data_IF_374519334811
#
_entry.id   IF_374519334811
#
_cell.length_a   1.000
_cell.length_b   1.000
_cell.length_c   1.000
_cell.angle_alpha   90.00
_cell.angle_beta   90.00
_cell.angle_gamma   90.00
#
_symmetry.space_group_name_H-M   'P 1'
#
loop_
_entity.id
_entity.type
_entity.pdbx_description
1 polymer ?
#
# COMPACT_ATOMS: atom_id res chain seq x y z
N UNK A 1 38.50 31.72 -38.36
CA UNK A 1 38.84 30.97 -36.45
C UNK A 1 37.62 31.62 -36.11
N UNK A 2 36.47 32.04 -36.41
CA UNK A 2 35.24 31.49 -36.11
C UNK A 2 34.58 31.56 -34.44
N UNK A 3 33.54 32.29 -34.73
CA UNK A 3 32.74 32.48 -33.22
C UNK A 3 31.87 31.28 -32.84
N UNK A 4 32.15 30.43 -32.93
CA UNK A 4 31.49 29.05 -33.05
C UNK A 4 32.09 28.34 -31.28
N UNK A 5 32.82 28.87 -30.55
CA UNK A 5 33.06 28.39 -29.08
C UNK A 5 31.94 29.25 -28.19
N UNK A 6 31.02 29.93 -28.37
CA UNK A 6 30.28 30.92 -27.46
C UNK A 6 28.68 30.16 -27.46
N UNK A 7 28.60 29.46 -28.17
CA UNK A 7 27.19 28.86 -28.11
C UNK A 7 26.73 27.16 -28.17
N UNK A 8 27.95 26.92 -27.47
CA UNK A 8 27.44 25.45 -26.81
C UNK A 8 26.70 25.35 -25.46
N UNK A 9 26.00 25.46 -25.64
CA UNK A 9 24.68 24.94 -24.70
C UNK A 9 24.08 26.07 -23.61
N UNK A 10 23.74 26.86 -23.20
CA UNK A 10 23.03 27.27 -22.09
C UNK A 10 21.54 26.08 -22.00
N UNK A 11 21.35 25.80 -23.21
CA UNK A 11 19.96 24.57 -23.89
C UNK A 11 20.43 23.28 -22.99
N UNK A 12 21.68 23.09 -22.54
CA UNK A 12 21.59 21.37 -21.43
C UNK A 12 22.07 21.83 -20.12
N UNK A 13 22.03 23.29 -19.43
CA UNK A 13 21.82 23.25 -18.19
C UNK A 13 19.99 23.71 -18.15
N UNK A 14 19.39 23.65 -18.89
CA UNK A 14 18.09 23.86 -18.51
C UNK A 14 17.33 22.29 -17.26
N UNK A 15 17.18 22.48 -16.63
CA UNK A 15 16.81 21.54 -15.84
C UNK A 15 16.31 20.36 -15.22
N UNK A 16 17.89 20.23 -14.54
CA UNK A 16 17.91 19.37 -13.25
C UNK A 16 17.01 20.38 -12.49
N UNK A 17 15.61 19.95 -12.39
CA UNK A 17 14.97 20.73 -10.90
C UNK A 17 15.33 19.72 -9.81
N UNK A 18 15.96 20.64 -8.78
CA UNK A 18 16.60 20.19 -7.72
C UNK A 18 15.15 19.55 -6.88
N UNK A 19 15.77 18.17 -6.40
CA UNK A 19 15.07 17.56 -5.71
C UNK A 19 14.11 18.26 -4.45
N UNK A 20 12.76 18.19 -4.74
CA UNK A 20 11.35 18.87 -3.33
C UNK A 20 12.34 18.96 -2.17
N UNK A 21 12.55 19.59 -1.32
CA UNK A 21 12.30 19.41 0.04
C UNK A 21 11.29 18.81 0.67
N UNK A 22 10.80 17.73 1.05
CA UNK A 22 9.76 17.00 1.92
C UNK A 22 9.78 17.00 3.19
N UNK A 23 8.52 17.49 3.80
CA UNK A 23 8.70 17.74 5.48
C UNK A 23 9.01 16.05 5.88
N UNK A 24 10.09 16.16 7.10
CA UNK A 24 10.94 15.39 7.61
C UNK A 24 9.69 14.06 7.96
N UNK A 25 8.81 13.93 8.38
CA UNK A 25 7.68 12.87 8.58
C UNK A 25 7.64 12.35 7.22
N UNK A 26 7.39 12.29 6.28
CA UNK A 26 7.58 12.08 5.09
C UNK A 26 8.52 11.51 4.13
N UNK A 27 9.23 12.77 4.35
CA UNK A 27 10.73 12.59 3.77
C UNK A 27 11.82 11.23 4.57
N UNK A 28 11.31 10.67 5.52
CA UNK A 28 11.40 9.25 6.33
C UNK A 28 11.09 8.19 5.59
N UNK A 29 9.96 8.04 4.66
CA UNK A 29 9.31 7.17 3.88
C UNK A 29 9.68 6.62 2.73
N UNK A 30 10.11 8.17 2.17
CA UNK A 30 10.50 7.77 0.81
C UNK A 30 11.48 6.91 0.14
N UNK A 31 11.47 6.35 -0.78
CA UNK A 31 13.28 5.63 -1.42
C UNK A 31 12.66 6.12 -2.76
N UNK A 32 13.45 6.25 -3.64
CA UNK A 32 13.62 6.06 -5.02
C UNK A 32 13.75 4.98 -5.35
N UNK A 33 12.52 4.05 -6.33
CA UNK A 33 12.87 2.80 -6.99
C UNK A 33 14.21 2.82 -8.07
N UNK A 34 13.86 3.93 -9.04
CA UNK A 34 14.98 4.06 -10.16
C UNK A 34 15.30 4.66 -10.23
N UNK A 35 16.28 4.80 -11.05
CA UNK A 35 17.35 6.40 -11.28
C UNK A 35 17.41 6.68 -12.45
N UNK A 36 15.74 7.15 -12.08
CA UNK A 36 15.72 8.36 -13.42
C UNK A 36 15.59 9.82 -13.23
N UNK A 37 15.42 10.50 -13.95
CA UNK A 37 15.85 11.74 -13.75
C UNK A 37 14.62 12.60 -13.19
N UNK A 38 14.43 13.41 -11.85
CA UNK A 38 13.03 13.64 -11.91
C UNK A 38 12.49 14.90 -12.45
N UNK A 39 11.55 15.67 -12.49
CA UNK A 39 10.91 16.38 -12.75
C UNK A 39 10.90 16.81 -14.74
N UNK A 40 11.10 15.39 -15.45
CA UNK A 40 10.89 15.40 -17.26
C UNK A 40 9.63 15.89 -17.51
N UNK A 41 9.54 16.18 -18.45
CA UNK A 41 8.24 17.35 -19.50
C UNK A 41 6.98 16.38 -19.41
N UNK A 42 6.51 15.50 -17.98
CA UNK A 42 4.84 15.17 -17.98
C UNK A 42 4.46 16.28 -17.60
N UNK A 43 2.59 15.91 -17.54
CA UNK A 43 1.77 17.07 -17.89
C UNK A 43 1.31 16.67 -16.34
N UNK A 44 1.73 15.88 -15.14
CA UNK A 44 1.07 15.41 -14.06
C UNK A 44 1.73 14.64 -13.57
N UNK A 45 1.55 14.72 -11.75
CA UNK A 45 1.80 14.02 -10.95
C UNK A 45 0.99 12.83 -11.08
N UNK A 46 1.57 11.36 -11.15
CA UNK A 46 0.65 10.07 -10.74
C UNK A 46 1.20 9.71 -9.56
N UNK A 47 -0.39 9.37 -8.77
CA UNK A 47 -0.12 8.47 -7.70
C UNK A 47 -0.41 7.56 -8.11
N UNK A 48 0.19 6.22 -8.48
CA UNK A 48 -0.64 5.22 -8.47
C UNK A 48 -0.73 4.09 -6.78
N UNK A 49 -1.71 4.40 -6.56
CA UNK A 49 -2.40 3.65 -5.88
C UNK A 49 -3.14 2.14 -5.43
N UNK A 50 -1.93 1.34 -4.61
CA UNK A 50 -2.13 0.08 -4.84
C UNK A 50 -2.92 -0.50 -3.52
N UNK A 51 -1.86 -0.02 -2.92
CA UNK A 51 -2.25 -0.56 -1.00
C UNK A 51 -2.33 0.04 -0.06
N UNK A 52 -2.80 1.41 -0.09
CA UNK A 52 -3.08 2.70 0.84
C UNK A 52 -4.46 2.64 -0.13
N UNK A 53 -5.35 2.15 -0.11
CA UNK A 53 -6.88 2.76 -0.66
C UNK A 53 -7.88 3.27 0.05
N UNK A 54 -7.36 4.72 0.45
CA UNK A 54 -7.71 5.74 1.52
C UNK A 54 -7.34 7.15 0.99
N UNK A 55 -7.84 8.22 0.99
CA UNK A 55 -7.78 9.60 0.46
C UNK A 55 -7.82 10.07 1.91
N UNK A 56 -7.21 9.74 3.00
CA UNK A 56 -6.37 10.93 4.13
C UNK A 56 -5.42 10.03 5.09
N UNK A 57 -5.01 10.59 5.48
CA UNK A 57 -3.78 10.04 6.50
C UNK A 57 -2.59 9.09 5.17
N UNK A 58 -2.47 9.42 4.19
CA UNK A 58 -1.79 8.72 3.26
C UNK A 58 -0.51 9.67 3.23
N UNK A 59 0.61 8.66 3.17
CA UNK A 59 1.74 9.24 2.66
C UNK A 59 2.30 9.10 1.44
N UNK A 60 1.60 8.58 0.44
CA UNK A 60 1.70 8.63 -0.76
C UNK A 60 1.45 9.50 -1.54
N UNK A 61 0.20 9.78 -1.04
CA UNK A 61 -0.90 11.01 -1.53
C UNK A 61 -0.11 12.16 -1.43
N UNK A 62 0.57 12.62 0.31
CA UNK A 62 0.64 13.24 0.33
C UNK A 62 2.19 14.48 -0.07
N UNK A 63 2.93 12.70 -0.51
CA UNK A 63 4.00 13.37 -1.26
C UNK A 63 3.81 13.26 -2.89
N UNK A 64 3.06 12.73 -3.15
CA UNK A 64 2.21 13.19 -4.81
C UNK A 64 1.61 14.70 -5.11
N UNK A 65 1.50 14.91 -3.72
CA UNK A 65 0.89 16.39 -3.44
C UNK A 65 1.68 17.71 -3.01
N UNK A 66 3.09 17.09 -2.48
CA UNK A 66 4.04 17.99 -2.21
C UNK A 66 5.13 17.87 -3.79
N UNK A 67 4.92 16.96 -4.50
CA UNK A 67 5.91 16.53 -5.98
C UNK A 67 5.11 17.78 -6.78
N UNK A 68 3.64 17.60 -7.00
CA UNK A 68 2.77 18.26 -7.98
C UNK A 68 3.03 20.25 -7.60
N UNK A 69 3.18 20.28 -6.09
CA UNK A 69 2.99 21.64 -5.77
C UNK A 69 4.62 22.15 -6.18
N UNK A 70 5.82 21.93 -6.59
CA UNK A 70 7.20 21.82 -6.79
C UNK A 70 7.55 22.00 -7.97
N UNK A 71 6.49 21.04 -8.53
CA UNK A 71 6.48 20.94 -10.21
C UNK A 71 5.52 21.97 -11.08
N UNK A 72 4.22 22.08 -10.22
CA UNK A 72 3.76 22.99 -10.92
C UNK A 72 2.68 22.28 -11.91
N UNK A 73 2.17 21.15 -11.14
CA UNK A 73 1.71 20.14 -12.18
C UNK A 73 0.55 19.22 -11.31
N UNK A 74 -0.62 19.11 -11.86
CA UNK A 74 -2.21 18.35 -11.01
C UNK A 74 -1.30 17.25 -10.79
N UNK A 75 -2.64 16.52 -9.78
CA UNK A 75 -1.95 15.36 -9.31
C UNK A 75 -2.92 14.10 -10.19
N UNK A 76 -2.97 13.03 -10.84
CA UNK A 76 -4.00 12.39 -10.97
C UNK A 76 -3.98 11.15 -10.11
N UNK A 77 -4.69 10.49 -9.65
CA UNK A 77 -4.43 8.94 -8.65
C UNK A 77 -4.86 7.59 -9.49
N UNK A 78 -3.92 7.12 -9.64
CA UNK A 78 -4.94 5.78 -10.63
C UNK A 78 -4.49 4.86 -9.54
N UNK A 79 -5.59 3.75 -9.96
CA UNK A 79 -5.82 2.85 -9.33
C UNK A 79 -6.17 1.63 -10.52
N UNK A 80 -5.56 0.28 -10.77
CA UNK A 80 -5.70 -0.98 -11.27
C UNK A 80 -6.01 -1.83 -10.58
N UNK A 81 -7.14 -2.97 -11.63
CA UNK A 81 -7.38 -4.25 -10.84
C UNK A 81 -7.30 -5.25 -12.38
N UNK A 82 -6.15 -6.06 -12.29
CA UNK A 82 -5.69 -6.89 -12.58
C UNK A 82 -6.24 -8.37 -12.48
N UNK A 83 -6.91 -9.30 -13.63
CA UNK A 83 -7.66 -10.29 -13.14
C UNK A 83 -6.12 -11.58 -13.04
N UNK A 84 -5.11 -11.23 -13.05
CA UNK A 84 -4.05 -12.13 -13.19
C UNK A 84 -3.20 -13.18 -12.01
N UNK A 85 -4.10 -12.76 -10.93
CA UNK A 85 -3.34 -12.78 -9.83
C UNK A 85 -4.17 -14.60 -9.51
N UNK A 86 -2.81 -15.53 -9.25
CA UNK A 86 -3.36 -16.88 -8.73
C UNK A 86 -4.78 -17.00 -7.82
N UNK A 87 -4.69 -15.63 -7.15
CA UNK A 87 -5.94 -15.95 -6.17
C UNK A 87 -7.20 -14.90 -6.16
N UNK A 88 -7.26 -14.32 -7.15
CA UNK A 88 -8.08 -13.51 -7.93
C UNK A 88 -9.25 -14.36 -7.77
N UNK A 89 -10.63 -13.49 -7.47
CA UNK A 89 -11.88 -13.92 -7.29
C UNK A 89 -12.94 -12.92 -6.94
N UNK A 90 -14.05 -13.35 -6.99
CA UNK A 90 -15.13 -12.30 -6.16
C UNK A 90 -14.78 -11.74 -5.02
N UNK A 91 -14.45 -12.21 -4.31
CA UNK A 91 -13.94 -11.85 -2.37
C UNK A 91 -13.23 -10.78 -2.68
N UNK A 92 -11.72 -10.70 -3.31
CA UNK A 92 -11.12 -10.13 -3.49
C UNK A 92 -11.58 -8.61 -3.87
N UNK A 93 -11.95 -9.15 -5.49
CA UNK A 93 -12.40 -7.47 -6.05
C UNK A 93 -13.53 -6.94 -5.79
N UNK A 94 -14.48 -7.97 -4.90
CA UNK A 94 -15.82 -7.12 -4.68
C UNK A 94 -15.08 -6.11 -3.50
N UNK A 95 -14.06 -6.54 -2.60
CA UNK A 95 -13.72 -5.93 -1.37
C UNK A 95 -12.66 -4.75 -1.81
N UNK A 96 -11.63 -5.29 -2.51
CA UNK A 96 -10.70 -4.26 -3.26
C UNK A 96 -12.14 -2.81 -3.19
N UNK A 97 -12.74 -3.15 -4.98
CA UNK A 97 -13.74 -1.89 -5.54
C UNK A 97 -14.01 -1.13 -4.64
N UNK A 98 -15.00 -1.79 -3.40
CA UNK A 98 -15.70 -1.07 -2.58
C UNK A 98 -14.51 0.11 -1.82
N UNK A 99 -13.44 -0.38 -1.54
CA UNK A 99 -12.30 0.51 -0.81
C UNK A 99 -12.04 1.40 -1.89
N UNK A 100 -11.68 1.62 -3.19
CA UNK A 100 -11.21 2.65 -3.87
C UNK A 100 -12.77 3.10 -4.67
N UNK A 101 -13.68 2.85 -4.32
CA UNK A 101 -15.29 3.69 -4.81
C UNK A 101 -15.28 4.35 -3.28
N UNK A 102 -14.63 4.22 -2.02
CA UNK A 102 -14.62 4.97 -0.89
C UNK A 102 -13.46 5.74 -0.71
N UNK A 103 -12.00 5.62 -1.31
CA UNK A 103 -11.47 6.25 -1.53
C UNK A 103 -11.21 7.36 -2.76
N UNK A 104 -12.04 6.76 -3.60
CA UNK A 104 -12.22 7.73 -4.97
C UNK A 104 -13.18 9.16 -4.39
N UNK A 105 -14.04 8.81 -3.41
CA UNK A 105 -14.95 9.39 -3.15
C UNK A 105 -14.12 10.83 -2.14
N UNK A 106 -13.55 10.20 -1.58
CA UNK A 106 -12.74 10.94 -0.46
C UNK A 106 -11.80 12.03 -1.01
N UNK A 107 -10.93 11.34 -1.97
CA UNK A 107 -9.94 12.01 -3.08
C UNK A 107 -11.08 13.01 -4.07
N UNK A 108 -12.07 12.56 -4.72
CA UNK A 108 -13.55 13.50 -5.14
C UNK A 108 -13.24 14.95 -4.23
N UNK A 109 -13.80 14.28 -2.81
CA UNK A 109 -14.12 16.02 -2.45
C UNK A 109 -13.24 16.10 -2.37
N UNK A 110 -12.05 16.45 -2.43
CA UNK A 110 -10.88 17.03 -2.39
C UNK A 110 -10.47 17.85 -3.75
N UNK A 111 -10.93 17.58 -4.21
CA UNK A 111 -10.66 18.06 -6.02
C UNK A 111 -9.54 17.57 -6.64
N UNK A 112 -9.31 16.05 -6.18
CA UNK A 112 -8.20 15.28 -6.62
C UNK A 112 -8.75 13.89 -7.79
N UNK A 113 -8.20 14.50 -9.23
CA UNK A 113 -8.58 13.72 -10.39
C UNK A 113 -8.48 12.21 -10.10
N UNK A 114 -8.97 11.03 -10.43
CA UNK A 114 -9.12 9.97 -10.09
C UNK A 114 -9.24 8.85 -11.47
N UNK A 115 -8.51 8.02 -11.51
CA UNK A 115 -8.87 7.53 -12.46
C UNK A 115 -8.73 5.46 -12.28
N UNK A 116 -9.96 5.07 -12.63
CA UNK A 116 -9.89 3.70 -12.44
C UNK A 116 -9.87 2.71 -13.62
N UNK A 117 -8.95 1.67 -13.60
CA UNK A 117 -8.59 0.48 -14.79
C UNK A 117 -9.33 -0.88 -14.30
N UNK A 118 -10.56 -1.56 -14.92
CA UNK A 118 -10.72 -2.70 -14.45
C UNK A 118 -10.42 -3.74 -15.48
N UNK A 119 -9.38 -4.54 -15.32
CA UNK A 119 -9.27 -5.92 -16.69
C UNK A 119 -10.22 -6.60 -16.79
N UNK A 120 -11.12 -6.96 -17.73
CA UNK A 120 -11.69 -7.48 -18.47
C UNK A 120 -11.58 -8.85 -19.09
N UNK A 121 -12.18 -9.61 -19.25
CA UNK A 121 -12.17 -10.90 -20.23
C UNK A 121 -12.03 -10.80 -21.46
N UNK A 122 -10.84 -10.69 -22.24
CA UNK A 122 -9.96 -10.39 -23.56
C UNK A 122 -9.52 -9.10 -23.88
N UNK A 123 -9.50 -8.21 -22.91
CA UNK A 123 -8.78 -6.76 -22.66
C UNK A 123 -7.74 -6.90 -21.82
N UNK A 124 -6.93 -6.67 -22.74
CA UNK A 124 -5.56 -6.19 -21.17
C UNK A 124 -4.71 -4.97 -21.73
N UNK A 125 -5.11 -3.67 -21.33
CA UNK A 125 -4.58 -3.19 -21.13
C UNK A 125 -3.66 -2.75 -20.57
N UNK A 126 -2.21 -2.46 -20.40
CA UNK A 126 -1.19 -1.41 -19.59
C UNK A 126 -1.65 -0.18 -18.83
N UNK A 127 -3.17 0.06 -18.73
CA UNK A 127 -3.41 1.34 -18.17
C UNK A 127 -2.04 2.50 -17.27
N UNK A 128 -2.11 1.60 -16.42
CA UNK A 128 -0.28 2.38 -15.52
C UNK A 128 0.46 2.57 -16.13
N UNK A 129 1.43 1.66 -17.04
CA UNK A 129 2.60 1.90 -18.03
C UNK A 129 1.80 3.16 -18.59
N UNK A 130 0.83 3.05 -19.45
CA UNK A 130 0.31 4.45 -20.46
C UNK A 130 0.46 5.77 -19.53
N UNK A 131 0.13 5.38 -18.57
CA UNK A 131 -0.48 7.00 -17.52
C UNK A 131 1.05 7.30 -17.28
N UNK A 132 1.88 6.07 -16.82
CA UNK A 132 3.48 6.69 -16.34
C UNK A 132 4.01 7.04 -17.68
N UNK A 133 3.77 6.80 -18.59
CA UNK A 133 4.43 7.55 -19.85
C UNK A 133 4.32 9.15 -20.13
N UNK A 134 2.85 9.54 -19.06
CA UNK A 134 2.46 11.14 -19.37
C UNK A 134 2.97 11.92 -18.20
N UNK A 135 3.37 11.27 -17.33
CA UNK A 135 3.35 11.72 -16.01
C UNK A 135 4.96 12.19 -15.67
N UNK A 136 4.77 13.45 -15.12
CA UNK A 136 6.36 13.68 -14.58
C UNK A 136 7.41 13.11 -14.10
N UNK A 137 6.59 12.67 -12.56
CA UNK A 137 6.67 11.31 -11.72
C UNK A 137 5.67 10.59 -10.94
N UNK A 138 6.21 9.48 -11.05
CA UNK A 138 5.19 8.18 -10.06
C UNK A 138 5.53 8.06 -9.23
N UNK A 139 4.34 7.97 -8.23
CA UNK A 139 4.37 8.17 -6.92
C UNK A 139 3.64 6.72 -6.59
N UNK A 140 4.00 5.21 -5.65
CA UNK A 140 3.32 4.70 -5.14
C UNK A 140 3.63 4.03 -3.82
N UNK A 141 2.98 2.73 -3.28
CA UNK A 141 3.46 2.55 -2.20
C UNK A 141 4.60 1.52 -1.80
N UNK A 142 5.44 1.44 -0.66
CA UNK A 142 6.95 0.62 -0.56
C UNK A 142 6.21 -0.68 -0.19
N UNK A 143 5.18 -1.48 -0.92
CA UNK A 143 4.76 -2.71 -0.09
C UNK A 143 5.83 -3.60 -0.37
N UNK A 144 6.69 -4.67 0.30
CA UNK A 144 7.90 -5.39 0.48
C UNK A 144 7.49 -6.68 0.10
N UNK A 145 5.94 -7.32 -0.50
CA UNK A 145 5.36 -8.45 -0.12
C UNK A 145 5.54 -8.59 -1.96
N UNK A 146 5.09 -9.84 -2.80
CA UNK A 146 4.50 -9.69 -4.03
C UNK A 146 2.84 -9.37 -3.69
N UNK A 147 2.24 -9.46 -4.93
CA UNK A 147 2.72 -9.11 -6.28
C UNK A 147 3.58 -7.96 -5.91
N UNK A 148 2.76 -6.56 -4.76
CA UNK A 148 3.38 -5.74 -5.08
C UNK A 148 4.69 -4.74 -5.29
N UNK A 149 5.55 -5.62 -4.54
CA UNK A 149 6.65 -5.13 -4.84
C UNK A 149 6.91 -5.58 -6.09
N UNK A 150 6.63 -6.61 -7.14
CA UNK A 150 7.39 -7.35 -8.52
C UNK A 150 6.74 -6.13 -9.32
N UNK A 151 5.35 -5.99 -9.21
CA UNK A 151 4.56 -4.70 -9.90
C UNK A 151 5.45 -3.42 -10.01
N UNK A 152 5.67 -2.95 -8.64
CA UNK A 152 6.58 -1.75 -8.61
C UNK A 152 7.73 -1.56 -9.28
N UNK A 153 8.58 -3.13 -9.00
CA UNK A 153 9.75 -2.83 -9.56
C UNK A 153 9.41 -3.31 -11.39
N UNK A 154 8.90 -3.89 -11.69
CA UNK A 154 8.70 -4.14 -13.28
C UNK A 154 8.33 -2.48 -14.24
N UNK A 155 7.57 -1.67 -13.64
CA UNK A 155 7.03 -0.21 -13.54
C UNK A 155 8.59 0.31 -13.78
N UNK A 156 8.75 0.26 -12.76
CA UNK A 156 9.97 1.60 -12.12
C UNK A 156 11.21 1.13 -13.57
N UNK A 157 11.32 -0.74 -13.60
CA UNK A 157 12.75 -0.95 -14.89
C UNK A 157 12.23 -0.37 -16.79
N UNK A 158 10.81 -0.42 -16.37
CA UNK A 158 10.75 -0.46 -18.08
C UNK A 158 10.08 1.15 -17.83
N UNK A 159 9.92 1.87 -17.17
CA UNK A 159 9.30 3.24 -17.59
C UNK A 159 10.99 4.45 -17.70
N UNK A 160 10.70 5.50 -18.08
CA UNK A 160 11.43 6.45 -18.70
C UNK A 160 11.45 7.24 -17.16
N UNK A 161 10.40 7.44 -16.28
CA UNK A 161 10.08 8.02 -15.59
C UNK A 161 10.48 7.77 -14.19
N UNK A 162 11.10 9.05 -13.41
CA UNK A 162 11.23 9.16 -11.81
C UNK A 162 10.12 8.03 -11.03
N UNK A 163 10.48 6.71 -10.70
CA UNK A 163 9.10 5.98 -9.64
C UNK A 163 9.56 5.96 -8.22
N UNK A 164 8.94 6.94 -6.94
CA UNK A 164 9.61 7.23 -5.72
C UNK A 164 8.20 6.01 -5.24
N UNK A 165 8.95 5.30 -4.51
CA UNK A 165 7.94 4.23 -3.62
C UNK A 165 7.82 5.26 -2.12
N UNK A 166 6.28 4.97 -1.52
CA UNK A 166 6.22 5.40 0.02
C UNK A 166 5.88 4.50 0.97
N UNK A 167 6.59 4.99 2.88
CA UNK A 167 5.90 3.80 3.14
C UNK A 167 4.56 4.36 3.56
N UNK A 168 3.63 3.61 3.46
CA UNK A 168 2.02 4.16 4.01
C UNK A 168 1.53 3.43 5.03
N UNK A 169 2.82 1.82 4.76
CA UNK A 169 1.87 0.91 5.98
C UNK A 169 2.51 0.52 7.48
N UNK A 170 3.72 1.24 7.96
CA UNK A 170 4.22 0.93 9.26
C UNK A 170 4.00 2.81 9.93
N UNK A 171 3.83 2.73 11.23
CA UNK A 171 4.12 3.89 12.12
C UNK A 171 5.61 4.08 11.94
N UNK A 172 6.68 2.66 11.92
CA UNK A 172 7.81 3.20 12.03
C UNK A 172 8.04 2.63 10.23
N UNK A 173 8.71 3.25 9.47
CA UNK A 173 8.64 2.87 8.45
C UNK A 173 10.34 2.35 8.01
N UNK A 174 9.80 0.86 7.41
CA UNK A 174 10.47 -0.13 7.39
C UNK A 174 12.38 0.02 7.16
N UNK A 175 12.48 1.19 6.27
CA UNK A 175 13.85 1.50 5.88
C UNK A 175 14.84 2.39 7.14
N UNK A 176 14.32 2.67 7.66
CA UNK A 176 14.15 2.85 9.48
C UNK A 176 14.52 1.72 10.47
N UNK A 177 14.61 0.42 10.12
CA UNK A 177 14.71 -0.75 10.82
C UNK A 177 16.16 -1.38 10.70
N UNK A 178 16.72 -0.95 9.65
CA UNK A 178 18.20 -1.39 9.02
C UNK A 178 18.64 -2.75 8.89
N UNK A 179 17.58 -3.73 9.67
CA UNK A 179 17.72 -4.74 9.42
C UNK A 179 16.63 -6.01 9.41
N UNK A 180 16.35 -7.14 9.00
CA UNK A 180 15.24 -8.27 9.57
C UNK A 180 15.95 -8.37 10.70
N UNK A 181 14.56 -8.87 11.51
CA UNK A 181 14.71 -9.29 12.63
C UNK A 181 14.04 -10.47 12.82
N UNK A 182 14.37 -11.81 13.19
CA UNK A 182 13.33 -12.90 13.52
C UNK A 182 13.23 -13.25 14.92
N UNK A 183 13.39 -12.18 15.94
CA UNK A 183 12.74 -11.99 17.14
C UNK A 183 12.00 -10.79 17.50
N UNK A 184 10.92 -10.58 17.88
CA UNK A 184 9.38 -10.05 18.45
C UNK A 184 10.31 -8.75 18.92
N UNK A 185 11.27 -9.38 20.60
CA UNK A 185 12.00 -8.90 21.39
C UNK A 185 12.58 -7.80 21.02
N UNK A 186 13.48 -8.28 20.03
CA UNK A 186 14.83 -7.61 19.56
C UNK A 186 14.45 -6.42 18.39
N UNK A 187 13.09 -6.82 18.19
CA UNK A 187 12.19 -5.29 17.01
C UNK A 187 11.89 -4.50 18.34
N UNK A 188 11.14 -4.79 19.01
CA UNK A 188 10.52 -4.23 20.16
C UNK A 188 11.68 -2.98 20.63
N UNK A 189 12.69 -3.71 20.55
CA UNK A 189 13.78 -3.16 21.66
C UNK A 189 14.36 -2.03 20.39
N UNK A 190 14.93 -2.10 19.08
CA UNK A 190 15.52 -1.48 18.54
C UNK A 190 14.56 -0.22 17.34
N UNK A 191 13.05 -0.73 17.76
CA UNK A 191 11.97 0.41 17.07
C UNK A 191 11.58 1.09 18.09
N UNK A 192 11.53 0.99 19.86
CA UNK A 192 11.44 2.03 20.98
C UNK A 192 11.18 3.32 20.91
N UNK A 193 12.49 3.57 20.44
CA UNK A 193 12.52 5.21 20.11
C UNK A 193 11.88 5.74 19.35
N UNK A 194 11.79 5.31 17.91
CA UNK A 194 10.83 5.62 16.68
C UNK A 194 9.75 5.38 16.75
N UNK A 195 8.81 4.61 17.72
CA UNK A 195 8.16 4.26 17.76
C UNK A 195 7.21 5.43 18.81
N UNK A 196 8.03 5.43 19.27
CA UNK A 196 7.58 6.63 20.77
C UNK A 196 7.11 7.98 20.36
N UNK A 197 8.20 8.03 19.40
CA UNK A 197 8.38 9.37 18.68
C UNK A 197 7.01 9.61 17.50
N UNK A 198 7.06 8.48 17.25
CA UNK A 198 5.71 8.77 16.00
C UNK A 198 4.06 8.81 16.50
N UNK A 199 3.80 7.34 17.39
CA UNK A 199 2.65 7.16 17.46
C UNK A 199 1.81 7.79 18.22
N UNK A 200 2.02 9.09 18.56
CA UNK A 200 0.89 10.28 18.70
C UNK A 200 1.24 11.34 17.90
N UNK A 201 1.31 11.54 17.03
CA UNK A 201 2.05 12.51 16.19
C UNK A 201 0.68 12.50 15.38
N UNK A 202 -0.04 14.13 15.40
CA UNK A 202 -1.19 14.21 14.32
C UNK A 202 -0.52 14.13 13.18
N UNK A 203 -1.32 13.76 11.89
CA UNK A 203 -1.20 13.51 10.77
C UNK A 203 -1.82 15.25 10.00
N UNK A 204 -0.59 15.96 9.48
CA UNK A 204 -1.08 16.98 8.70
C UNK A 204 -1.55 16.89 7.36
N UNK A 205 -3.33 17.39 7.44
CA UNK A 205 -3.86 17.32 5.96
C UNK A 205 -2.88 18.27 4.58
N UNK A 206 -2.42 17.65 3.86
CA UNK A 206 -1.94 18.58 2.70
C UNK A 206 -3.02 19.14 1.62
N UNK A 207 -3.58 20.37 0.85
CA UNK A 207 -4.03 20.06 0.08
C UNK A 207 -3.59 20.61 -1.30
N UNK A 208 -4.56 19.58 -2.39
CA UNK A 208 -3.83 20.11 -4.02
C UNK A 208 -4.17 21.67 -3.91
N UNK A 209 -2.82 22.07 -4.74
CA UNK A 209 -2.61 23.77 -5.45
C UNK A 209 -3.48 24.10 -6.61
N UNK A 210 -3.01 22.63 -7.76
CA UNK A 210 -3.54 22.99 -9.05
C UNK A 210 -4.66 22.17 -9.31
N UNK A 211 -6.01 22.83 -10.21
CA UNK A 211 -7.18 21.95 -10.44
C UNK A 211 -6.59 20.80 -10.89
N UNK A 212 -7.36 19.90 -11.16
CA UNK A 212 -6.45 18.67 -12.44
C UNK A 212 -7.36 19.60 -13.66
N UNK A 213 -5.86 19.53 -14.52
CA UNK A 213 -6.71 19.52 -16.29
C UNK A 213 -6.87 18.16 -15.87
N UNK A 214 -8.68 18.58 -17.22
CA UNK A 214 -9.16 18.14 -17.90
C UNK A 214 -8.39 16.60 -17.93
N UNK A 215 -9.19 15.39 -17.83
CA UNK A 215 -8.14 14.43 -18.28
C UNK A 215 -8.73 13.93 -19.91
N UNK A 216 -8.65 14.76 -20.41
CA UNK A 216 -9.05 14.51 -22.09
C UNK A 216 -8.60 13.69 -22.79
N UNK A 217 -7.16 13.65 -22.53
CA UNK A 217 -6.61 12.30 -23.16
C UNK A 217 -6.04 11.16 -22.78
N UNK A 218 -6.79 10.43 -22.20
CA UNK A 218 -6.26 9.47 -21.48
C UNK A 218 -6.00 8.23 -22.75
N UNK A 219 -4.63 7.09 -22.68
CA UNK A 219 -4.90 6.28 -23.72
C UNK A 219 -5.60 5.23 -23.85
N UNK A 220 -7.09 5.39 -22.67
CA UNK A 220 -7.82 4.12 -22.91
C UNK A 220 -9.24 4.66 -22.07
N UNK A 221 -10.32 3.87 -22.07
CA UNK A 221 -11.71 4.34 -21.50
C UNK A 221 -11.81 3.87 -20.08
N UNK A 222 -11.41 4.82 -19.22
CA UNK A 222 -11.50 4.73 -17.50
C UNK A 222 -12.74 4.39 -17.31
N UNK A 223 -12.81 3.21 -16.14
CA UNK A 223 -14.11 3.19 -15.56
C UNK A 223 -14.67 3.76 -14.93
N UNK A 224 -15.90 4.64 -15.11
CA UNK A 224 -16.69 5.42 -14.48
C UNK A 224 -17.59 4.67 -13.28
N UNK A 225 -16.26 5.10 -11.93
CA UNK A 225 -16.30 4.87 -10.49
C UNK A 225 -17.35 5.27 -9.79
N UNK A 226 -17.97 6.37 -10.73
CA UNK A 226 -18.98 7.58 -9.76
C UNK A 226 -20.19 6.39 -10.16
N UNK A 227 -20.52 5.90 -11.17
CA UNK A 227 -21.99 4.75 -11.40
C UNK A 227 -21.88 3.19 -11.40
N UNK A 228 -21.14 3.06 -10.58
CA UNK A 228 -19.68 1.80 -11.24
C UNK A 228 -21.08 0.73 -10.59
N UNK A 229 -21.53 -0.22 -11.73
CA UNK A 229 -22.08 -1.45 -11.03
C UNK A 229 -21.18 -2.15 -10.55
N UNK A 230 -20.88 -2.44 -9.85
CA UNK A 230 -19.72 -3.01 -8.76
C UNK A 230 -20.18 -4.60 -9.07
N UNK A 231 -21.34 -5.11 -9.12
CA UNK A 231 -21.34 -6.72 -9.48
C UNK A 231 -20.97 -7.10 -11.16
N UNK A 232 -21.87 -6.58 -11.75
CA UNK A 232 -21.68 -6.67 -13.10
C UNK A 232 -20.18 -6.15 -13.38
N UNK A 233 -19.70 -5.32 -13.10
CA UNK A 233 -18.06 -5.13 -13.41
C UNK A 233 -17.00 -6.19 -12.94
N UNK A 234 -17.24 -7.01 -11.47
CA UNK A 234 -16.61 -8.15 -11.23
C UNK A 234 -17.09 -9.72 -11.95
N UNK A 235 -18.38 -9.86 -12.36
CA UNK A 235 -18.90 -10.74 -13.54
C UNK A 235 -18.04 -10.67 -14.56
N UNK A 236 -17.43 -9.60 -15.37
CA UNK A 236 -17.19 -9.56 -16.87
C UNK A 236 -15.21 -9.70 -16.24
N UNK A 237 -14.52 -9.96 -15.25
CA UNK A 237 -13.39 -9.96 -14.66
C UNK A 237 -12.79 -11.31 -15.23
N UNK A 238 -11.85 -11.71 -15.57
CA UNK A 238 -11.33 -13.17 -15.44
C UNK A 238 -10.62 -13.74 -14.37
N UNK A 239 -11.46 -13.96 -13.26
CA UNK A 239 -11.23 -14.55 -12.05
C UNK A 239 -11.85 -16.25 -11.44
N UNK A 240 -11.58 -16.33 -10.26
CA UNK A 240 -12.49 -17.08 -9.68
C UNK A 240 -13.45 -16.81 -9.07
N UNK A 241 -15.19 -17.38 -9.86
CA UNK A 241 -16.16 -16.41 -9.63
C UNK A 241 -16.98 -17.67 -8.40
N UNK A 242 -15.67 -18.67 -8.04
CA UNK A 242 -16.20 -19.77 -6.92
C UNK A 242 -16.40 -19.38 -5.64
N UNK A 243 -15.50 -18.66 -5.40
CA UNK A 243 -15.34 -17.86 -4.40
C UNK A 243 -16.43 -16.47 -4.00
N UNK A 244 -17.49 -16.27 -4.04
CA UNK A 244 -18.18 -15.24 -3.47
C UNK A 244 -17.56 -14.44 -2.41
N UNK A 245 -18.14 -12.88 -2.61
CA UNK A 245 -18.11 -12.14 -1.59
C UNK A 245 -18.24 -12.38 0.06
N UNK A 246 -17.59 -11.44 0.66
CA UNK A 246 -18.16 -11.77 2.63
C UNK A 246 -19.28 -10.79 2.90
N UNK A 247 -20.25 -11.35 2.47
CA UNK A 247 -21.61 -10.56 2.79
C UNK A 247 -21.59 -9.98 4.67
N UNK A 248 -21.05 -10.17 5.36
CA UNK A 248 -20.68 -9.51 6.73
C UNK A 248 -19.64 -8.48 6.64
N UNK A 249 -18.40 -8.40 5.95
CA UNK A 249 -17.10 -7.72 5.83
C UNK A 249 -17.36 -6.82 4.46
N UNK A 250 -17.73 -5.51 4.55
CA UNK A 250 -17.97 -4.94 2.83
C UNK A 250 -16.42 -3.90 3.44
N UNK A 251 -15.88 -3.67 2.24
CA UNK A 251 -14.62 -2.90 2.11
C UNK A 251 -14.85 -1.14 2.16
N UNK A 252 -14.06 -0.76 2.25
CA UNK A 252 -13.98 0.92 2.03
C UNK A 252 -13.59 0.92 3.72
N UNK A 253 -13.32 2.51 3.66
CA UNK A 253 -12.76 3.48 4.79
C UNK A 253 -13.67 3.44 5.74
N UNK A 254 -15.27 4.05 4.88
CA UNK A 254 -16.18 4.04 5.90
C UNK A 254 -16.72 2.68 6.73
N UNK A 255 -16.87 1.25 6.34
CA UNK A 255 -17.46 0.38 6.86
C UNK A 255 -15.70 -0.29 7.75
N UNK A 256 -14.78 -0.05 7.55
CA UNK A 256 -13.71 0.13 8.42
C UNK A 256 -13.32 0.53 9.72
N UNK A 257 -13.72 2.01 9.00
CA UNK A 257 -14.39 2.68 10.49
C UNK A 257 -15.02 2.62 11.42
N UNK A 258 -16.01 2.30 10.95
CA UNK A 258 -17.57 1.82 11.65
C UNK A 258 -16.78 0.54 12.69
N UNK A 259 -16.25 -0.46 11.95
CA UNK A 259 -15.88 -1.53 13.07
C UNK A 259 -15.37 -1.01 13.80
N UNK A 260 -14.28 -0.23 13.29
CA UNK A 260 -12.71 0.29 14.36
C UNK A 260 -13.63 0.76 15.90
N UNK A 261 -14.06 1.54 15.34
CA UNK A 261 -15.11 2.71 16.42
C UNK A 261 -15.49 1.67 17.20
N UNK A 262 -16.43 0.90 17.09
CA UNK A 262 -16.90 -0.26 17.62
C UNK A 262 -16.30 -1.10 18.45
N UNK A 263 -15.70 -1.56 17.65
CA UNK A 263 -14.27 -2.47 18.58
C UNK A 263 -12.98 -1.60 19.61
N UNK A 264 -13.21 -0.24 19.45
CA UNK A 264 -12.15 0.68 20.03
C UNK A 264 -13.51 0.93 21.31
N UNK A 265 -14.57 1.37 21.23
CA UNK A 265 -15.61 1.65 22.56
C UNK A 265 -16.07 0.65 23.14
N UNK A 266 -16.47 -0.62 22.34
CA UNK A 266 -17.00 -1.87 23.31
C UNK A 266 -16.23 -2.97 23.64
N UNK A 267 -14.90 -3.05 23.02
CA UNK A 267 -14.39 -4.60 22.78
C UNK A 267 -12.93 -4.56 23.24
N UNK A 268 -12.20 -3.49 22.97
CA UNK A 268 -10.88 -3.02 23.09
C UNK A 268 -10.41 -3.37 24.59
N UNK A 269 -10.80 -3.30 25.32
CA UNK A 269 -10.53 -3.08 26.77
C UNK A 269 -10.24 -4.32 27.58
N UNK A 270 -11.00 -5.30 26.49
CA UNK A 270 -11.01 -6.61 27.23
C UNK A 270 -10.57 -7.86 25.86
N UNK A 271 -9.75 -7.20 24.90
CA UNK A 271 -8.91 -7.84 23.54
C UNK A 271 -8.34 -8.60 24.71
N UNK A 272 -7.24 -8.48 25.31
CA UNK A 272 -5.69 -9.20 26.01
C UNK A 272 -6.39 -10.39 26.68
N UNK A 273 -7.42 -10.56 27.14
CA UNK A 273 -8.47 -11.59 27.82
C UNK A 273 -9.16 -12.36 26.72
N UNK A 274 -9.77 -11.53 25.83
CA UNK A 274 -10.42 -12.47 24.72
C UNK A 274 -9.53 -13.32 23.67
N UNK A 275 -9.30 -12.38 22.97
CA UNK A 275 -8.22 -12.58 21.47
C UNK A 275 -8.11 -13.83 21.50
N UNK A 276 -7.95 -14.96 22.52
CA UNK A 276 -7.06 -16.15 22.71
C UNK A 276 -8.17 -17.51 22.49
N UNK A 277 -8.68 -16.94 22.25
CA UNK A 277 -10.58 -17.96 22.14
C UNK A 277 -10.34 -17.65 20.55
N UNK A 278 -10.52 -18.70 20.15
CA UNK A 278 -10.63 -19.04 18.46
C UNK A 278 -12.07 -18.77 17.89
N UNK A 279 -12.86 -19.31 19.10
CA UNK A 279 -14.42 -19.12 18.98
C UNK A 279 -15.03 -18.06 19.02
N UNK A 280 -14.41 -17.20 19.92
CA UNK A 280 -14.96 -15.60 20.26
C UNK A 280 -14.96 -14.76 18.79
N UNK A 281 -16.09 -14.70 17.75
CA UNK A 281 -15.56 -13.90 16.73
C UNK A 281 -15.72 -11.87 17.27
N UNK A 282 -15.91 -11.96 18.78
CA UNK A 282 -16.08 -10.82 19.24
C UNK A 282 -15.24 -10.25 20.03
N UNK A 283 -13.75 -11.35 20.35
CA UNK A 283 -12.84 -11.59 20.39
C UNK A 283 -11.87 -10.38 20.51
N UNK A 284 -12.02 -10.05 18.69
CA UNK A 284 -10.58 -9.74 18.22
C UNK A 284 -11.24 -8.51 17.34
N UNK A 285 -10.19 -7.67 16.93
CA UNK A 285 -11.07 -6.38 16.36
C UNK A 285 -11.60 -6.65 14.60
N UNK A 286 -11.18 -7.47 14.02
CA UNK A 286 -11.38 -8.01 12.45
C UNK A 286 -11.06 -6.98 11.69
N UNK A 287 -9.84 -5.78 11.63
CA UNK A 287 -9.36 -4.93 10.99
C UNK A 287 -8.16 -5.37 10.38
N UNK A 288 -8.26 -7.09 10.00
CA UNK A 288 -6.97 -7.07 9.04
C UNK A 288 -7.05 -7.17 7.77
N UNK A 289 -8.68 -7.00 6.88
CA UNK A 289 -8.70 -6.96 5.94
C UNK A 289 -8.89 -5.57 4.99
N UNK A 290 -9.32 -4.74 5.87
CA UNK A 290 -8.88 -2.80 5.88
C UNK A 290 -7.56 -2.50 5.64
N UNK A 291 -6.58 -3.15 6.83
CA UNK A 291 -5.47 -2.90 7.40
C UNK A 291 -4.55 -3.10 5.99
N UNK A 292 -5.15 -4.18 5.44
CA UNK A 292 -4.03 -5.43 4.52
C UNK A 292 -4.28 -4.18 3.05
N UNK A 293 -5.39 -3.56 2.91
CA UNK A 293 -5.14 -2.76 1.67
C UNK A 293 -5.46 -1.31 1.75
N UNK A 294 -5.14 -0.92 3.31
CA UNK A 294 -4.89 0.33 3.43
C UNK A 294 -6.38 0.90 3.88
N UNK A 295 -7.21 0.62 3.21
CA UNK A 295 -8.53 1.09 3.36
C UNK A 295 -9.07 2.33 4.77
N UNK A 296 -8.07 1.57 5.84
CA UNK A 296 -8.07 2.38 7.43
C UNK A 296 -6.41 3.07 7.69
N UNK A 297 -6.47 4.41 8.28
CA UNK A 297 -5.13 4.33 8.60
C UNK A 297 -4.86 3.63 9.69
N UNK A 298 -3.47 3.23 9.45
CA UNK A 298 -3.19 2.51 10.73
C UNK A 298 -2.55 3.84 11.83
N UNK A 299 -2.28 4.96 11.35
CA UNK A 299 -1.84 6.17 12.20
C UNK A 299 -2.46 6.12 13.07
N UNK A 300 -4.39 6.46 12.26
CA UNK A 300 -5.17 6.76 13.05
C UNK A 300 -5.64 5.83 14.21
N UNK A 301 -5.47 4.32 13.76
CA UNK A 301 -6.14 3.12 14.76
C UNK A 301 -5.13 3.06 15.65
N UNK A 302 -3.67 3.04 15.05
CA UNK A 302 -2.68 3.04 16.46
C UNK A 302 -2.37 4.34 17.46
N UNK A 303 -3.19 5.67 17.19
CA UNK A 303 -2.96 7.17 17.81
C UNK A 303 -4.45 6.74 18.59
N UNK A 304 -5.26 6.42 18.04
CA UNK A 304 -6.58 6.10 18.87
C UNK A 304 -6.67 5.00 19.80
N UNK A 305 -5.81 3.82 19.84
CA UNK A 305 -5.86 3.40 20.92
C UNK A 305 -4.56 3.13 21.61
N UNK A 306 -4.01 4.16 21.86
CA UNK A 306 -2.84 4.52 22.81
C UNK A 306 -3.37 5.82 23.87
N UNK A 307 -4.40 6.15 22.89
CA UNK A 307 -5.37 7.17 24.10
C UNK A 307 -6.42 6.12 24.89
N UNK A 308 -6.68 4.95 24.70
CA UNK A 308 -7.21 4.02 25.45
C UNK A 308 -6.68 3.96 26.82
N UNK A 309 -5.37 3.87 26.70
CA UNK A 309 -4.79 3.16 27.90
C UNK A 309 -4.82 2.22 28.82
N UNK A 310 -5.85 0.96 27.69
CA UNK A 310 -5.98 -0.16 28.77
C UNK A 310 -4.89 -0.72 28.34
N UNK A 311 -5.14 -2.41 29.06
CA UNK A 311 -4.36 -3.80 29.18
C UNK A 311 -4.80 -3.75 27.79
N UNK A 312 -6.26 -4.41 27.28
CA UNK A 312 -6.22 -4.44 25.79
C UNK A 312 -6.27 -3.53 24.90
N UNK A 313 -6.00 -2.42 24.72
CA UNK A 313 -5.25 -1.53 24.23
C UNK A 313 -3.65 -1.48 23.74
N UNK A 314 -2.70 -1.76 25.15
CA UNK A 314 -1.66 -1.92 24.92
C UNK A 314 -1.46 -3.26 24.62
N UNK A 315 -1.92 -4.67 24.17
CA UNK A 315 -1.71 -5.46 23.60
C UNK A 315 -2.52 -5.56 22.33
N UNK A 316 -3.52 -4.74 21.90
CA UNK A 316 -3.77 -4.43 20.43
C UNK A 316 -2.36 -3.91 19.56
N UNK A 317 -1.56 -2.53 20.39
CA UNK A 317 -1.04 -1.72 20.44
C UNK A 317 0.47 -2.81 20.06
N UNK A 318 0.66 -3.79 20.90
CA UNK A 318 1.31 -4.97 20.85
C UNK A 318 1.33 -6.09 18.94
N UNK A 319 0.07 -6.40 19.01
CA UNK A 319 -0.06 -7.25 17.83
C UNK A 319 -0.08 -5.81 16.33
N UNK A 320 -0.15 -5.03 16.53
CA UNK A 320 -0.25 -3.69 15.53
C UNK A 320 1.40 -3.43 15.30
N UNK A 321 1.94 -2.89 16.43
CA UNK A 321 3.00 -2.39 16.39
C UNK A 321 4.39 -3.40 16.15
N UNK A 322 4.64 -4.04 17.09
CA UNK A 322 5.34 -5.29 17.14
C UNK A 322 4.97 -6.51 15.76
N UNK A 323 4.37 -7.05 16.37
CA UNK A 323 4.44 -8.09 15.36
C UNK A 323 3.73 -8.03 13.41
N UNK A 324 2.54 -7.27 13.46
CA UNK A 324 2.69 -6.61 11.94
C UNK A 324 3.97 -6.13 11.75
N UNK A 325 4.67 -4.87 12.12
CA UNK A 325 5.60 -4.05 11.55
C UNK A 325 7.02 -5.11 11.30
N UNK A 326 6.80 -5.79 12.10
CA UNK A 326 8.18 -7.11 12.30
C UNK A 326 8.21 -7.70 10.87
N UNK A 327 6.98 -8.21 10.62
CA UNK A 327 6.30 -8.77 9.35
C UNK A 327 6.89 -7.93 7.92
N UNK A 328 6.50 -6.88 8.42
CA UNK A 328 6.88 -6.07 7.13
C UNK A 328 8.39 -5.37 7.12
N UNK A 329 9.27 -5.27 8.39
CA UNK A 329 10.29 -5.12 8.42
C UNK A 329 11.24 -7.16 7.98
N UNK A 330 10.40 -7.47 7.99
CA UNK A 330 11.84 -8.67 7.56
C UNK A 330 11.28 -8.95 6.31
N UNK A 331 10.00 -8.71 5.58
CA UNK A 331 9.86 -8.84 4.04
C UNK A 331 10.68 -7.75 3.57
N UNK A 332 10.48 -6.64 4.15
CA UNK A 332 11.83 -5.66 2.90
C UNK A 332 13.07 -5.64 3.06
N UNK A 333 13.53 -6.32 4.63
CA UNK A 333 14.80 -6.83 4.42
C UNK A 333 15.36 -8.17 3.98
N UNK A 334 14.66 -9.15 3.39
CA UNK A 334 14.41 -10.82 3.08
C UNK A 334 13.75 -10.27 1.97
N UNK A 335 14.28 -10.20 0.43
CA UNK A 335 13.27 -10.26 -0.67
C UNK A 335 12.64 -11.33 -1.14
N UNK A 336 13.60 -13.05 -0.53
CA UNK A 336 13.40 -14.75 -0.75
C UNK A 336 12.58 -14.77 0.06
N UNK A 337 11.66 -13.76 1.25
CA UNK A 337 10.52 -14.48 2.23
C UNK A 337 9.76 -15.46 1.82
N UNK A 338 9.84 -15.22 1.05
CA UNK A 338 8.23 -16.53 0.40
C UNK A 338 8.94 -17.83 0.03
N UNK A 339 10.74 -17.92 -0.14
CA UNK A 339 11.35 -19.69 -0.28
C UNK A 339 11.60 -20.03 1.37
N UNK A 340 11.83 -21.44 0.95
CA UNK A 340 12.30 -21.89 2.20
C UNK A 340 14.07 -21.78 2.49
N UNK A 341 14.42 -20.48 1.78
CA UNK A 341 15.98 -20.01 2.20
C UNK A 341 15.09 -18.87 2.97
N UNK A 342 14.60 -18.16 3.37
CA UNK A 342 14.24 -17.08 4.75
C UNK A 342 14.51 -17.81 5.79
N UNK A 343 14.23 -18.98 5.96
CA UNK A 343 13.58 -20.19 7.26
C UNK A 343 15.14 -20.22 7.86
N UNK A 344 15.55 -19.91 9.47
CA UNK A 344 16.56 -20.58 10.26
C UNK A 344 17.13 -21.33 9.39
N UNK A 345 18.31 -21.35 9.81
CA UNK A 345 19.28 -22.63 9.12
C UNK A 345 18.75 -24.06 9.91
N UNK A 346 18.77 -23.92 11.36
CA UNK A 346 18.10 -25.09 12.06
C UNK A 346 16.59 -25.54 11.65
N UNK A 347 15.86 -25.02 11.18
CA UNK A 347 14.64 -25.02 10.79
C UNK A 347 14.77 -25.72 9.34
N UNK A 348 15.21 -25.36 8.31
CA UNK A 348 15.89 -26.06 7.10
C UNK A 348 16.37 -27.08 7.67
N UNK A 349 17.30 -27.16 8.71
CA UNK A 349 18.37 -28.76 8.55
C UNK A 349 17.11 -29.49 9.57
N UNK A 350 15.71 -29.50 10.33
CA UNK A 350 15.17 -30.44 10.64
C UNK A 350 13.97 -30.82 9.76
N UNK A 351 13.61 -29.81 9.09
CA UNK A 351 12.60 -30.47 7.65
C UNK A 351 13.33 -31.44 6.69
N UNK A 352 15.11 -31.30 6.69
CA UNK A 352 15.70 -31.73 5.54
C UNK A 352 15.96 -33.16 6.34
N UNK A 353 16.11 -33.21 7.83
CA UNK A 353 16.55 -34.41 8.58
C UNK A 353 14.99 -35.12 8.42
N UNK A 354 14.30 -34.75 8.36
CA UNK A 354 12.45 -35.38 8.52
C UNK A 354 12.03 -35.10 6.70
N UNK A 355 12.69 -35.25 5.98
CA UNK A 355 12.27 -35.04 4.42
C UNK A 355 11.64 -36.59 3.89
N UNK A 356 12.12 -37.45 4.68
CA UNK A 356 11.21 -39.05 4.27
C UNK A 356 10.47 -40.00 5.22
N UNK A 357 9.64 -39.29 6.50
CA UNK A 357 9.05 -39.57 7.06
C UNK A 357 7.84 -39.78 6.32
N UNK A 358 7.27 -40.78 6.61
CA UNK A 358 5.69 -41.45 5.76
C UNK A 358 5.30 -40.99 6.42
N UNK A 359 4.05 -40.32 5.39
CA UNK A 359 3.06 -39.86 5.79
C UNK A 359 1.69 -40.90 6.57
N UNK A 360 1.91 -41.07 7.58
CA UNK A 360 0.89 -41.63 8.27
C UNK A 360 -0.69 -41.44 8.43
N UNK A 361 -1.12 -40.26 7.75
CA UNK A 361 -2.51 -40.50 6.76
C UNK A 361 -2.98 -41.97 6.19
N UNK A 362 -1.65 -42.16 5.45
CA UNK A 362 -1.89 -43.36 4.50
C UNK A 362 -2.24 -45.05 5.55
N UNK A 363 -1.60 -44.91 7.08
CA UNK A 363 -2.00 -45.79 7.54
C UNK A 363 -3.16 -46.46 8.14
N UNK A 364 -3.76 -45.48 8.58
CA UNK A 364 -5.31 -45.11 8.97
C UNK A 364 -6.56 -45.69 8.46
N UNK A 365 -6.25 -45.97 7.16
CA UNK A 365 -7.12 -46.79 6.09
C UNK A 365 -7.23 -48.36 6.40
N UNK A 366 -6.15 -48.99 7.35
CA UNK A 366 -5.73 -51.12 7.58
C UNK A 366 -6.30 -50.63 8.89
N UNK A 367 -7.65 -50.64 9.61
CA UNK A 367 -7.77 -51.44 10.68
C UNK A 367 -9.39 -51.74 10.41
#
# INVERSE_FOLDING_TARGET
MSNEDLHRSDSERATARSLPALPGHLAERVRRLNARDFGKTGDYVLYWMQTACRGHENPALDVALHLATHLDRPVIVAASLCSDGAYSSDRHHTFWLQGIVDAFTELHRRGIATVLHVAQLGHNVSAIEDLARGASVVVSEDMPVSPWRGRSQSLADETAVALWVVDTACIVPMRLTQRAFDRAYLYRDATRALRMQRLTRTWPEVSPVHEPKSLFNLPFVPVDWQHLDLAATVAGCAIDHGIGPVAHTRGGSSAGYARWSDFRDNRLRQYARRRINALDQDGVSRMSPYLHLGQVSPFRIAREAAKQGSDGSRKFLDELLIWRELSYAWCFHQPDHDTANALPAWARQTLADHAKDVDRSSIRGRR
#
